data_IF_348205165674
#
_entry.id   IF_348205165674
#
_cell.length_a   1.000
_cell.length_b   1.000
_cell.length_c   1.000
_cell.angle_alpha   90.00
_cell.angle_beta   90.00
_cell.angle_gamma   90.00
#
_symmetry.space_group_name_H-M   'P 1'
#
loop_
_entity.id
_entity.type
_entity.pdbx_description
1 polymer ?
#
# COMPACT_ATOMS: atom_id res chain seq x y z
N UNK A 1 10.49 3.00 -4.59
CA UNK A 1 9.79 2.47 -3.14
C UNK A 1 8.38 1.51 -3.13
N UNK A 2 7.59 0.89 -2.28
CA UNK A 2 6.72 -0.39 -2.04
C UNK A 2 6.02 0.00 -2.09
N UNK A 3 4.47 -0.34 -2.09
CA UNK A 3 3.05 -0.15 -1.68
C UNK A 3 3.11 -0.03 -0.11
N UNK A 4 3.13 -0.31 0.18
CA UNK A 4 3.63 -0.65 2.11
C UNK A 4 3.86 0.60 2.28
N UNK A 5 5.56 0.66 1.79
CA UNK A 5 5.94 1.68 2.38
C UNK A 5 5.35 3.42 2.01
N UNK A 6 4.41 3.38 1.21
CA UNK A 6 3.45 4.62 0.81
C UNK A 6 2.57 4.92 1.61
N UNK A 7 1.51 3.75 1.88
CA UNK A 7 0.58 3.59 3.21
C UNK A 7 1.44 3.79 4.28
N UNK A 8 2.19 3.25 4.81
CA UNK A 8 3.06 3.79 5.92
C UNK A 8 3.33 5.63 6.27
N UNK A 9 3.62 5.67 4.77
CA UNK A 9 4.45 6.95 5.21
C UNK A 9 2.87 8.62 4.73
N UNK A 10 1.88 7.87 4.42
CA UNK A 10 0.82 8.11 4.87
C UNK A 10 -0.09 8.13 5.97
N UNK A 11 0.39 7.15 6.71
CA UNK A 11 -0.38 7.26 8.00
C UNK A 11 -1.61 6.25 8.02
N UNK A 12 -1.70 5.47 6.99
CA UNK A 12 -2.94 4.84 6.52
C UNK A 12 -2.53 3.73 7.63
N UNK A 13 -1.76 3.27 7.75
CA UNK A 13 -1.52 1.61 8.17
C UNK A 13 -0.06 1.76 8.76
N UNK A 14 -0.03 1.03 9.82
CA UNK A 14 1.14 0.96 10.92
C UNK A 14 1.83 -0.45 10.74
N UNK A 15 3.47 -0.31 10.68
CA UNK A 15 4.03 -1.46 10.85
C UNK A 15 3.76 -2.80 11.11
N UNK A 16 3.25 -2.82 12.74
CA UNK A 16 2.31 -4.09 12.68
C UNK A 16 1.20 -5.02 11.83
N UNK A 17 0.20 -4.00 10.82
CA UNK A 17 -0.51 -4.30 10.29
C UNK A 17 -0.03 -4.38 8.47
N UNK A 18 0.82 -3.23 8.42
CA UNK A 18 1.74 -4.08 7.04
C UNK A 18 2.40 -5.57 7.20
N UNK A 19 2.58 -5.72 8.38
CA UNK A 19 3.63 -7.18 8.42
C UNK A 19 2.41 -8.06 8.31
N UNK A 20 1.08 -7.85 9.23
CA UNK A 20 0.19 -9.13 9.16
C UNK A 20 0.12 -9.05 7.61
N UNK A 21 -0.52 -8.12 6.93
CA UNK A 21 -1.27 -8.34 5.58
C UNK A 21 0.31 -8.76 4.71
N UNK A 22 1.37 -8.35 5.21
CA UNK A 22 2.46 -9.19 4.32
C UNK A 22 2.55 -10.99 4.45
N UNK A 23 2.33 -11.01 5.81
CA UNK A 23 2.09 -12.84 6.26
C UNK A 23 1.11 -13.23 5.56
N UNK A 24 -0.05 -12.46 4.88
CA UNK A 24 -0.94 -12.97 4.69
C UNK A 24 -1.36 -13.41 2.77
N UNK A 25 -0.39 -12.52 2.50
CA UNK A 25 -0.03 -12.61 1.01
C UNK A 25 0.50 -13.39 0.63
N UNK A 26 2.01 -13.58 1.85
CA UNK A 26 2.66 -15.01 1.51
C UNK A 26 1.64 -15.83 1.00
N UNK A 27 0.63 -16.12 2.15
CA UNK A 27 0.12 -17.63 2.51
C UNK A 27 -1.08 -17.86 1.29
N UNK A 28 -1.43 -16.70 0.73
CA UNK A 28 -3.28 -16.26 -0.08
C UNK A 28 -3.04 -16.11 -1.19
N UNK A 29 -1.65 -15.74 -1.64
CA UNK A 29 -1.32 -15.44 -3.08
C UNK A 29 -2.24 -14.13 -3.82
N UNK A 30 -3.08 -13.34 -2.82
CA UNK A 30 -3.69 -11.94 -3.20
C UNK A 30 -3.07 -10.97 -3.29
N UNK A 31 -3.31 -9.95 -3.42
CA UNK A 31 -2.51 -8.64 -3.73
C UNK A 31 -2.70 -7.86 -2.23
N UNK A 32 -1.27 -7.11 -1.56
CA UNK A 32 -1.41 -6.22 -0.38
C UNK A 32 -2.48 -5.74 -0.35
N UNK A 33 -2.80 -4.45 -1.79
CA UNK A 33 -3.86 -3.71 -1.19
C UNK A 33 -5.18 -4.11 -1.32
N UNK A 34 -5.64 -5.37 -1.69
CA UNK A 34 -7.00 -6.56 -1.38
C UNK A 34 -6.67 -6.87 0.14
N UNK A 35 -5.91 -7.07 0.26
CA UNK A 35 -6.32 -7.58 1.62
C UNK A 35 -6.21 -6.92 2.78
N UNK A 36 -5.17 -5.68 2.63
CA UNK A 36 -5.65 -4.15 3.48
C UNK A 36 -6.88 -3.12 3.25
N UNK A 37 -7.57 -3.64 1.99
CA UNK A 37 -8.98 -3.69 1.46
C UNK A 37 -9.71 -4.12 2.40
N UNK A 38 -9.88 -5.64 2.18
CA UNK A 38 -10.60 -6.69 2.99
C UNK A 38 -10.18 -6.74 4.26
N UNK A 39 -9.67 -6.50 4.97
CA UNK A 39 -9.06 -5.98 6.60
C UNK A 39 -9.71 -4.42 6.80
N UNK A 40 -10.76 -3.71 5.81
CA UNK A 40 -11.11 -2.60 6.34
C UNK A 40 -9.94 -1.06 7.04
N UNK A 41 -8.64 -1.46 6.94
CA UNK A 41 -7.35 -0.50 6.92
C UNK A 41 -7.33 0.75 5.86
N UNK A 42 -7.76 0.21 4.69
CA UNK A 42 -7.56 0.93 3.90
C UNK A 42 -8.89 1.38 2.73
N UNK A 43 -9.14 2.80 2.52
CA UNK A 43 -10.19 2.38 1.49
C UNK A 43 -9.98 2.84 0.19
N UNK A 44 -10.63 2.32 -0.87
CA UNK A 44 -10.14 2.30 -2.41
C UNK A 44 -9.29 3.17 -3.07
N UNK A 45 -10.33 4.48 -2.64
CA UNK A 45 -9.77 5.64 -2.78
C UNK A 45 -8.00 5.80 -2.30
N UNK A 46 -7.63 5.66 -1.27
CA UNK A 46 -6.33 5.55 -0.86
C UNK A 46 -6.01 4.25 -1.39
N UNK A 47 -5.93 3.62 -2.06
CA UNK A 47 -5.22 2.26 -2.73
C UNK A 47 -5.39 3.04 -3.86
N UNK A 48 -6.00 3.71 -4.69
CA UNK A 48 -5.45 4.13 -6.07
C UNK A 48 -4.50 5.38 -5.56
N UNK A 49 -4.68 6.27 -4.62
CA UNK A 49 -3.88 7.45 -4.87
C UNK A 49 -2.02 6.61 -4.06
N UNK A 50 -2.28 5.87 -3.37
CA UNK A 50 -1.03 5.26 -2.90
C UNK A 50 -0.12 4.14 -4.08
N UNK A 51 -1.52 3.61 -5.24
CA UNK A 51 -0.68 3.07 -6.35
C UNK A 51 -0.37 4.64 -7.52
N UNK A 52 -0.78 5.26 -7.40
CA UNK A 52 -0.49 6.41 -8.50
C UNK A 52 0.87 7.17 -8.02
N UNK A 53 0.99 7.02 -6.94
CA UNK A 53 2.39 7.69 -6.02
C UNK A 53 3.15 6.40 -6.25
N UNK A 54 2.98 5.48 -6.10
CA UNK A 54 4.04 3.94 -6.65
C UNK A 54 4.46 3.70 -8.07
N UNK A 55 3.54 4.02 -8.68
CA UNK A 55 3.60 4.33 -10.45
C UNK A 55 4.49 5.61 -10.77
N UNK A 56 4.61 6.74 -10.22
CA UNK A 56 4.90 8.20 -10.62
C UNK A 56 6.79 7.59 -10.33
N UNK A 57 7.07 7.21 -8.80
CA UNK A 57 8.35 7.01 -7.73
C UNK A 57 9.10 5.92 -9.12
N UNK A 58 8.39 5.22 -9.37
CA UNK A 58 9.16 4.02 -10.13
C UNK A 58 9.13 4.23 -11.65
N UNK A 59 8.76 5.08 -12.02
CA UNK A 59 8.94 5.36 -13.07
C UNK A 59 9.43 7.03 -13.47
N UNK A 60 10.30 7.27 -12.73
CA UNK A 60 10.94 8.44 -12.62
C UNK A 60 10.44 10.04 -12.80
N UNK A 61 8.90 10.10 -12.65
CA UNK A 61 8.30 11.61 -12.66
C UNK A 61 8.49 11.81 -11.15
N UNK A 62 9.77 12.42 -10.87
CA UNK A 62 9.44 13.69 -9.69
C UNK A 62 8.25 14.67 -9.73
N UNK A 63 7.27 13.64 -9.17
CA UNK A 63 5.79 14.65 -8.34
C UNK A 63 6.61 15.69 -7.60
N UNK A 64 6.60 16.69 -7.86
CA UNK A 64 7.14 18.40 -7.23
C UNK A 64 5.83 18.32 -6.46
N UNK A 65 5.74 18.39 -5.19
CA UNK A 65 4.83 18.83 -4.40
C UNK A 65 5.35 20.06 -3.61
#
# INVERSE_FOLDING_TARGET
MKLGEILMRKQLISLSELEQALTLQSSRSQKLGEILMGQGLIQRGDLEQALKEQYWRQNGFWVID
#
